data_IF_508952504028
#
_entry.id   IF_508952504028
#
_cell.length_a   1.000
_cell.length_b   1.000
_cell.length_c   1.000
_cell.angle_alpha   90.00
_cell.angle_beta   90.00
_cell.angle_gamma   90.00
#
_symmetry.space_group_name_H-M   'P 1'
#
loop_
_entity.id
_entity.type
_entity.pdbx_description
1 polymer ?
#
# COMPACT_ATOMS: atom_id res chain seq x y z
N UNK A 1 -16.12 7.84 11.25
CA UNK A 1 -15.17 7.59 9.98
C UNK A 1 -13.69 8.22 9.95
N UNK A 2 -12.83 7.08 9.20
CA UNK A 2 -11.49 6.52 9.39
C UNK A 2 -10.84 7.58 8.74
N UNK A 3 -10.24 8.29 9.28
CA UNK A 3 -9.77 10.17 8.61
C UNK A 3 -8.65 9.48 7.97
N UNK A 4 -7.91 8.32 7.85
CA UNK A 4 -6.63 8.05 6.57
C UNK A 4 -6.89 7.72 5.54
N UNK A 5 -8.18 7.28 5.01
CA UNK A 5 -8.70 7.12 3.61
C UNK A 5 -8.64 8.73 3.22
N UNK A 6 -9.71 9.27 3.66
CA UNK A 6 -10.00 10.54 3.75
C UNK A 6 -9.11 11.47 3.60
N UNK A 7 -8.01 11.05 3.94
CA UNK A 7 -6.74 11.77 4.01
C UNK A 7 -5.63 11.73 2.80
N UNK A 8 -5.99 10.63 2.47
CA UNK A 8 -5.02 9.67 1.40
C UNK A 8 -5.73 10.44 -0.01
N UNK A 9 -7.20 10.11 -0.19
CA UNK A 9 -7.98 10.77 -1.28
C UNK A 9 -7.56 12.02 -1.76
N UNK A 10 -7.33 13.35 -0.72
CA UNK A 10 -6.81 14.32 -1.25
C UNK A 10 -5.44 14.36 -1.32
N UNK A 11 -5.14 14.26 -0.42
CA UNK A 11 -3.26 13.45 -1.41
C UNK A 11 -3.02 13.22 -3.03
N UNK A 12 -3.95 11.97 -3.25
CA UNK A 12 -4.09 11.31 -4.57
C UNK A 12 -4.23 12.93 -5.32
N UNK A 13 -5.74 13.40 -5.52
CA UNK A 13 -6.31 14.46 -5.78
C UNK A 13 -4.73 15.50 -6.62
N UNK A 14 -4.67 16.26 -5.03
CA UNK A 14 -3.46 17.07 -5.31
C UNK A 14 -2.68 16.72 -5.77
N UNK A 15 -2.14 15.29 -5.71
CA UNK A 15 -0.82 15.03 -6.73
C UNK A 15 -0.89 14.70 -8.67
N UNK A 16 -2.36 14.46 -8.87
CA UNK A 16 -3.13 14.33 -10.10
C UNK A 16 -3.15 16.01 -10.66
N UNK A 17 -3.49 16.73 -10.25
CA UNK A 17 -3.67 18.02 -10.18
C UNK A 17 -1.66 18.78 -10.32
N UNK A 18 -1.00 18.11 -9.77
CA UNK A 18 0.67 18.89 -9.69
C UNK A 18 0.80 17.73 -11.15
N UNK A 19 0.25 16.95 -11.32
CA UNK A 19 1.14 16.09 -12.59
C UNK A 19 0.73 16.53 -13.48
N UNK A 20 -0.41 16.88 -13.67
CA UNK A 20 -1.08 17.82 -15.08
C UNK A 20 -0.55 18.93 -15.49
N UNK A 21 -0.29 19.87 -14.54
CA UNK A 21 0.59 21.17 -14.55
C UNK A 21 2.04 21.07 -14.93
N UNK A 22 2.73 20.79 -14.19
CA UNK A 22 4.23 19.68 -14.60
C UNK A 22 4.36 19.98 -15.85
N UNK A 23 5.52 20.41 -16.05
CA UNK A 23 6.08 20.64 -17.41
C UNK A 23 6.85 19.49 -17.69
N UNK A 24 7.38 18.86 -17.05
CA UNK A 24 8.59 18.15 -16.60
C UNK A 24 8.66 16.97 -15.44
N UNK A 25 8.28 15.77 -16.02
CA UNK A 25 8.09 14.70 -14.77
C UNK A 25 10.32 14.24 -14.74
N UNK A 26 9.96 13.67 -13.20
CA UNK A 26 11.42 12.83 -13.18
C UNK A 26 12.01 11.54 -13.70
N UNK A 27 10.15 11.11 -14.07
CA UNK A 27 10.02 9.75 -14.95
C UNK A 27 9.00 9.46 -15.86
N UNK A 28 8.24 8.75 -16.13
CA UNK A 28 6.97 9.14 -17.02
C UNK A 28 6.07 9.50 -16.22
N UNK A 29 4.93 10.07 -16.99
CA UNK A 29 3.70 10.74 -16.46
C UNK A 29 2.66 9.21 -15.76
N UNK A 30 2.70 8.75 -16.93
CA UNK A 30 1.61 7.09 -16.45
C UNK A 30 2.05 6.43 -15.62
N UNK A 31 3.40 6.12 -15.45
CA UNK A 31 4.10 5.51 -14.42
C UNK A 31 3.88 5.97 -12.49
N UNK A 32 3.76 7.44 -12.33
CA UNK A 32 3.79 7.63 -11.78
C UNK A 32 1.87 8.03 -11.39
N UNK A 33 1.08 7.90 -12.59
CA UNK A 33 -0.20 8.10 -12.39
C UNK A 33 -0.56 6.95 -11.68
N UNK A 34 -0.06 5.82 -12.32
CA UNK A 34 -0.60 4.40 -12.25
C UNK A 34 -0.07 4.28 -10.33
N UNK A 35 1.42 4.38 -10.07
CA UNK A 35 1.80 4.29 -8.63
C UNK A 35 1.22 5.02 -7.77
N UNK A 36 0.46 6.55 -8.04
CA UNK A 36 -0.46 6.98 -6.95
C UNK A 36 -2.06 6.16 -6.64
N UNK A 37 -1.98 6.10 -7.73
CA UNK A 37 -3.59 4.97 -7.56
C UNK A 37 -3.53 3.98 -7.29
N UNK A 38 -2.49 3.10 -7.27
CA UNK A 38 -2.00 1.91 -7.06
C UNK A 38 -1.85 1.82 -5.14
N UNK A 39 -1.57 2.90 -4.54
CA UNK A 39 -1.07 3.66 -3.30
C UNK A 39 -2.51 4.24 -2.68
N UNK A 40 -3.06 4.42 -3.35
CA UNK A 40 -4.92 4.86 -2.94
C UNK A 40 -5.48 3.66 -2.70
N UNK A 41 -5.88 2.66 -3.62
CA UNK A 41 -5.96 0.96 -3.81
C UNK A 41 -5.91 0.32 -1.96
N UNK A 42 -4.68 0.55 -2.11
CA UNK A 42 -4.02 -0.02 -0.72
C UNK A 42 -4.83 0.25 0.30
N UNK A 43 -5.10 1.87 0.69
CA UNK A 43 -5.22 2.62 1.58
C UNK A 43 -6.64 2.03 1.67
N UNK A 44 -7.61 2.37 0.54
CA UNK A 44 -9.21 1.75 0.16
C UNK A 44 -9.39 0.29 0.59
N UNK A 45 -8.38 -0.72 0.83
CA UNK A 45 -8.55 -2.40 0.84
C UNK A 45 -8.46 -2.03 2.49
N UNK A 46 -7.40 -1.76 3.05
CA UNK A 46 -7.38 -0.77 4.64
C UNK A 46 -8.64 -0.70 5.06
N UNK A 47 -9.09 0.20 4.42
CA UNK A 47 -10.30 0.79 5.30
C UNK A 47 -11.29 -0.50 4.87
N UNK A 48 -11.81 -1.30 3.67
CA UNK A 48 -12.69 -1.63 3.74
C UNK A 48 -12.59 -2.46 4.79
N UNK A 49 -11.65 -3.47 4.98
CA UNK A 49 -11.11 -4.64 6.09
C UNK A 49 -11.56 -4.08 7.35
N UNK A 50 -11.41 -2.58 8.02
CA UNK A 50 -11.57 -1.98 8.71
C UNK A 50 -13.05 -1.79 8.91
N UNK A 51 -13.95 -1.47 7.74
CA UNK A 51 -15.26 -1.06 8.29
C UNK A 51 -15.75 -2.61 7.82
N UNK A 52 -15.53 -3.58 7.58
CA UNK A 52 -16.31 -4.89 7.81
C UNK A 52 -15.78 -5.45 8.96
N UNK A 53 -14.93 -5.17 9.50
CA UNK A 53 -14.33 -5.88 11.21
C UNK A 53 -15.52 -5.32 12.16
N UNK A 54 -15.85 -3.66 11.97
CA UNK A 54 -16.67 -2.87 12.59
C UNK A 54 -18.13 -3.37 12.16
N UNK A 55 -18.55 -3.63 10.95
CA UNK A 55 -19.80 -3.89 10.53
C UNK A 55 -20.19 -5.18 11.37
N UNK A 56 -19.68 -6.43 11.43
CA UNK A 56 -19.90 -7.66 11.28
C UNK A 56 -19.75 -7.70 13.50
N UNK A 57 -19.18 -6.99 14.05
CA UNK A 57 -18.83 -6.82 15.08
C UNK A 57 -17.87 -7.83 15.69
N UNK A 58 -16.94 -8.02 14.82
CA UNK A 58 -16.20 -8.91 15.56
C UNK A 58 -15.19 -8.08 16.38
N UNK A 59 -15.91 -9.16 17.62
CA UNK A 59 -15.27 -9.21 18.97
C UNK A 59 -13.41 -9.53 19.04
N UNK A 60 -13.44 -10.67 18.69
CA UNK A 60 -12.06 -11.53 18.68
C UNK A 60 -11.85 -12.28 17.33
N UNK A 61 -11.15 -11.74 16.59
CA UNK A 61 -10.51 -12.39 15.21
C UNK A 61 -9.78 -13.49 16.10
N UNK A 62 -9.61 -14.36 14.74
CA UNK A 62 -9.27 -15.92 14.86
C UNK A 62 -7.87 -15.67 14.65
N UNK A 63 -7.00 -16.87 15.12
CA UNK A 63 -5.53 -16.98 14.89
C UNK A 63 -4.75 -16.63 13.66
N UNK A 64 -5.60 -16.75 12.72
CA UNK A 64 -5.45 -17.53 11.21
C UNK A 64 -5.79 -15.47 10.65
N UNK A 65 -6.46 -14.90 10.96
CA UNK A 65 -6.95 -13.37 10.75
C UNK A 65 -5.92 -12.55 11.51
N UNK A 66 -5.46 -12.82 12.48
CA UNK A 66 -4.52 -11.94 13.41
C UNK A 66 -3.13 -12.20 12.19
N UNK A 67 -2.88 -13.51 12.42
CA UNK A 67 -1.45 -13.43 11.30
C UNK A 67 -1.61 -12.95 9.74
N UNK A 68 -2.58 -12.75 9.56
CA UNK A 68 -2.97 -12.27 8.17
C UNK A 68 -2.66 -10.51 8.09
N UNK A 69 -3.43 -10.25 9.19
CA UNK A 69 -3.03 -8.90 9.82
C UNK A 69 -1.78 -7.89 10.14
N UNK A 70 -1.18 -9.04 10.73
CA UNK A 70 0.46 -8.98 11.03
C UNK A 70 1.15 -8.73 9.24
N UNK A 71 0.77 -10.06 8.36
CA UNK A 71 1.34 -9.90 7.09
C UNK A 71 1.20 -8.60 6.39
N UNK A 72 0.06 -8.15 6.58
CA UNK A 72 -0.44 -7.28 5.64
C UNK A 72 0.07 -5.86 6.18
N UNK A 73 0.47 -5.68 7.50
CA UNK A 73 1.64 -4.31 7.90
C UNK A 73 2.80 -4.40 8.07
N UNK A 74 3.46 -5.50 7.59
CA UNK A 74 4.81 -5.99 7.52
C UNK A 74 5.16 -5.66 5.60
N UNK A 75 3.82 -5.96 5.01
CA UNK A 75 3.87 -5.68 3.96
C UNK A 75 3.90 -3.66 3.51
N UNK A 76 2.81 -3.15 4.06
CA UNK A 76 2.95 -2.11 3.88
C UNK A 76 3.75 -1.21 4.41
N UNK A 77 4.75 -1.91 5.42
CA UNK A 77 5.68 -1.21 6.15
C UNK A 77 6.78 -1.18 5.15
N UNK A 78 7.17 -2.22 4.68
CA UNK A 78 8.11 -2.67 3.46
C UNK A 78 7.56 -1.54 2.50
N UNK A 79 5.92 -1.26 1.77
CA UNK A 79 5.74 -0.47 0.35
C UNK A 79 6.06 0.98 0.64
N UNK A 80 6.13 1.34 2.14
CA UNK A 80 6.43 2.79 2.77
C UNK A 80 7.62 3.16 2.29
N UNK A 81 8.21 1.97 2.90
CA UNK A 81 10.16 2.35 2.52
C UNK A 81 10.48 2.32 1.71
N UNK A 82 10.29 1.65 0.50
CA UNK A 82 9.95 1.38 -1.25
C UNK A 82 9.84 2.82 -2.04
N UNK A 83 9.07 3.08 -1.07
CA UNK A 83 8.15 4.64 -2.47
C UNK A 83 8.79 5.42 -2.13
N UNK A 84 9.16 5.62 -0.29
CA UNK A 84 10.38 6.94 -0.11
C UNK A 84 11.54 6.91 -0.33
N UNK A 85 12.18 5.46 -0.47
CA UNK A 85 13.81 5.24 -1.40
C UNK A 85 13.70 5.39 -2.89
N UNK A 86 12.26 5.06 -3.47
CA UNK A 86 12.50 5.38 -5.18
C UNK A 86 12.39 7.10 -5.24
N UNK A 87 12.50 7.78 -4.38
CA UNK A 87 12.56 9.25 -4.02
C UNK A 87 13.86 10.14 -3.53
N UNK A 88 14.42 9.13 -3.10
CA UNK A 88 15.95 9.48 -2.18
C UNK A 88 17.21 8.63 -3.34
N UNK A 89 17.93 9.68 -4.18
CA UNK A 89 19.32 10.21 -4.92
C UNK A 89 20.08 9.04 -4.11
N UNK A 90 20.16 9.14 -2.97
CA UNK A 90 20.89 8.33 -1.74
C UNK A 90 20.88 6.79 -1.61
N UNK A 91 19.94 6.36 -2.13
CA UNK A 91 19.24 5.13 -1.81
C UNK A 91 19.82 4.52 -2.62
N UNK A 92 20.23 2.77 -2.81
CA UNK A 92 20.63 2.54 -3.98
C UNK A 92 19.30 1.38 -4.58
N UNK A 93 19.60 1.33 -5.76
CA UNK A 93 18.05 0.67 -6.48
C UNK A 93 17.91 -0.73 -6.41
N UNK A 94 18.63 -1.46 -6.05
CA UNK A 94 19.25 -2.15 -5.73
C UNK A 94 18.18 -3.03 -4.43
N UNK A 95 18.31 -1.93 -3.24
CA UNK A 95 17.78 -1.91 -2.05
C UNK A 95 16.64 -1.72 -2.28
N UNK A 96 16.09 -1.11 -2.88
CA UNK A 96 14.09 -0.80 -3.20
C UNK A 96 13.21 -1.73 -4.12
N UNK A 97 14.44 -2.43 -5.03
CA UNK A 97 13.71 -4.01 -5.75
C UNK A 97 13.70 -4.92 -5.08
N UNK A 98 14.88 -4.99 -3.78
CA UNK A 98 14.67 -6.28 -3.32
C UNK A 98 13.40 -5.58 -2.13
N UNK A 99 13.07 -4.75 -1.30
CA UNK A 99 11.81 -4.55 -1.13
C UNK A 99 10.80 -4.85 -1.75
N UNK A 100 10.16 -4.55 -2.76
CA UNK A 100 9.30 -5.25 -3.91
C UNK A 100 9.28 -6.24 -3.84
N UNK A 101 10.77 -7.27 -3.96
CA UNK A 101 10.59 -8.37 -4.11
C UNK A 101 10.30 -9.40 -2.67
N UNK A 102 10.53 -8.51 -1.52
CA UNK A 102 10.10 -9.33 -0.27
C UNK A 102 8.65 -9.18 0.14
N UNK A 103 7.87 -8.00 -0.24
CA UNK A 103 6.72 -7.33 -0.77
C UNK A 103 5.54 -8.86 -1.54
N UNK A 104 6.11 -9.11 -2.61
CA UNK A 104 6.02 -10.12 -3.29
C UNK A 104 5.83 -11.14 -2.87
N UNK A 105 6.92 -11.67 -2.13
CA UNK A 105 6.81 -13.08 -1.72
C UNK A 105 5.63 -13.22 -0.42
N UNK A 106 5.49 -12.11 0.11
CA UNK A 106 4.64 -11.77 1.57
C UNK A 106 3.21 -11.95 0.65
N UNK A 107 3.25 -12.13 -0.19
CA UNK A 107 2.04 -11.57 -0.58
C UNK A 107 1.56 -12.98 -1.06
N UNK A 108 2.35 -13.77 -2.18
CA UNK A 108 2.52 -15.13 -2.06
C UNK A 108 2.20 -16.48 -1.00
N UNK A 109 2.79 -16.22 0.32
CA UNK A 109 2.51 -16.56 1.46
C UNK A 109 1.11 -16.30 2.17
N UNK A 110 1.22 -15.26 1.69
CA UNK A 110 -0.34 -14.60 2.30
C UNK A 110 -1.31 -16.04 1.70
N UNK A 111 -1.43 -16.15 0.28
CA UNK A 111 -2.40 -16.23 -0.77
C UNK A 111 -2.00 -18.22 -0.53
N UNK A 112 -0.60 -19.00 -0.33
CA UNK A 112 -0.60 -20.22 -0.03
C UNK A 112 -1.74 -20.27 1.35
N UNK A 113 -1.16 -19.53 2.62
CA UNK A 113 -1.90 -19.55 3.82
C UNK A 113 -3.69 -19.65 3.84
N UNK A 114 -3.98 -18.73 2.89
CA UNK A 114 -5.72 -18.73 2.99
C UNK A 114 -6.04 -19.85 2.21
N UNK A 115 -5.09 -21.18 0.89
CA UNK A 115 -5.66 -21.89 0.28
C UNK A 115 -5.80 -23.22 0.99
N UNK A 116 -5.26 -23.09 2.23
CA UNK A 116 -4.83 -24.38 2.89
C UNK A 116 -5.94 -24.70 4.46
N UNK A 117 -6.46 -23.35 4.40
CA UNK A 117 -7.44 -23.43 5.40
C UNK A 117 -8.97 -23.48 4.40
#
# INVERSE_FOLDING_TARGET
>A
MNSNATSGDRIKDDFVQILYEAFTTPISRDLLHTLILDLDRVLSKLQNVADAVSMYGVAEATSENRAMAALAVDACSRLNKATIGMGDTKQKPEDVARLCHEIADAGTKAGQAMSEG
#
